data_IF_040920081283
#
_entry.id   IF_040920081283
#
_cell.length_a   1.000
_cell.length_b   1.000
_cell.length_c   1.000
_cell.angle_alpha   90.00
_cell.angle_beta   90.00
_cell.angle_gamma   90.00
#
_symmetry.space_group_name_H-M   'P 1'
#
loop_
_entity.id
_entity.type
_entity.pdbx_description
1 polymer ?
#
# COMPACT_ATOMS: atom_id res chain seq x y z
N UNK A 1 -19.36 -9.13 0.69
CA UNK A 1 -18.15 -10.66 0.94
C UNK A 1 -17.97 -9.68 2.40
N UNK A 2 -18.06 -10.40 4.01
CA UNK A 2 -17.26 -10.22 4.89
C UNK A 2 -15.86 -9.72 5.11
N UNK A 3 -15.38 -8.98 4.73
CA UNK A 3 -13.38 -8.94 5.02
C UNK A 3 -13.44 -9.31 6.92
N UNK A 4 -13.17 -10.27 6.70
CA UNK A 4 -12.89 -10.92 8.22
C UNK A 4 -11.58 -11.32 8.46
N UNK A 5 -10.81 -11.10 7.86
CA UNK A 5 -9.37 -10.95 8.35
C UNK A 5 -8.92 -9.85 8.94
N UNK A 6 -9.11 -10.38 10.08
CA UNK A 6 -8.67 -9.26 11.52
C UNK A 6 -6.92 -9.36 11.07
N UNK A 7 -6.70 -8.09 10.89
CA UNK A 7 -4.98 -7.92 11.16
C UNK A 7 -4.28 -7.89 12.30
N UNK A 8 -4.75 -8.49 13.09
CA UNK A 8 -3.76 -8.36 14.47
C UNK A 8 -2.61 -7.83 14.64
N UNK A 9 -1.74 -8.49 13.74
CA UNK A 9 -0.40 -7.86 13.48
C UNK A 9 0.04 -7.46 12.03
N UNK A 10 0.67 -6.16 11.76
CA UNK A 10 1.32 -6.01 10.05
C UNK A 10 2.30 -5.67 10.52
N UNK A 11 3.20 -5.97 9.11
CA UNK A 11 4.60 -5.28 9.23
C UNK A 11 4.23 -3.93 7.94
N UNK A 12 4.26 -2.92 8.51
CA UNK A 12 3.84 -1.67 7.70
C UNK A 12 4.96 -1.52 6.47
N UNK A 13 4.59 -0.97 5.56
CA UNK A 13 5.48 -0.97 4.43
C UNK A 13 6.80 0.14 4.76
N UNK A 14 7.93 -0.05 4.04
CA UNK A 14 9.06 0.50 4.88
C UNK A 14 9.71 0.91 4.01
N UNK A 15 10.29 1.48 2.78
CA UNK A 15 11.24 1.51 1.81
C UNK A 15 12.75 1.47 2.52
N UNK A 16 13.53 0.71 1.35
CA UNK A 16 14.48 -0.31 2.20
C UNK A 16 14.57 -1.33 3.31
N UNK A 17 13.50 -1.63 3.74
CA UNK A 17 13.28 -2.55 4.43
C UNK A 17 12.34 -3.55 4.18
N UNK A 18 11.11 -2.91 4.09
CA UNK A 18 10.06 -4.58 3.85
C UNK A 18 10.65 -5.06 2.57
N UNK A 19 11.22 -5.51 1.49
CA UNK A 19 12.21 -6.09 0.59
C UNK A 19 11.17 -7.73 1.03
N UNK A 20 11.65 -8.54 -0.37
CA UNK A 20 10.96 -9.68 -0.14
C UNK A 20 12.23 -10.71 0.64
N UNK A 21 12.87 -10.62 1.08
CA UNK A 21 14.17 -11.05 2.03
C UNK A 21 13.56 -10.57 3.86
N UNK A 22 13.19 -9.36 3.85
CA UNK A 22 12.60 -8.85 5.30
C UNK A 22 11.19 -9.52 5.45
N UNK A 23 10.80 -9.46 4.47
CA UNK A 23 9.00 -10.52 4.68
C UNK A 23 9.32 -11.28 4.34
N UNK A 24 9.85 -12.31 4.10
CA UNK A 24 10.31 -13.88 3.89
C UNK A 24 10.62 -14.40 6.04
N UNK A 25 11.39 -13.34 5.97
CA UNK A 25 12.20 -13.16 7.90
C UNK A 25 10.61 -13.37 8.43
N UNK A 26 10.02 -12.53 8.49
CA UNK A 26 9.02 -12.31 9.03
C UNK A 26 8.29 -13.61 9.14
N UNK A 27 7.76 -13.84 8.35
CA UNK A 27 6.79 -15.20 7.79
C UNK A 27 7.56 -16.43 8.80
N UNK A 28 8.85 -16.30 8.52
CA UNK A 28 9.45 -17.32 9.38
C UNK A 28 9.39 -17.56 11.13
N UNK A 29 8.94 -16.08 11.26
CA UNK A 29 8.77 -15.55 12.31
C UNK A 29 7.04 -15.81 12.81
N UNK A 30 6.58 -15.68 12.31
CA UNK A 30 4.99 -16.26 12.23
C UNK A 30 4.37 -15.85 11.36
N UNK A 31 3.86 -17.04 11.05
CA UNK A 31 2.39 -17.60 10.06
C UNK A 31 1.42 -16.38 10.31
N UNK A 32 1.12 -15.67 11.09
CA UNK A 32 0.02 -14.65 11.81
C UNK A 32 -0.17 -13.50 10.97
N UNK A 33 1.22 -13.44 11.06
CA UNK A 33 1.57 -11.32 10.64
C UNK A 33 0.85 -11.28 9.11
N UNK A 34 0.31 -10.06 8.99
CA UNK A 34 0.25 -9.58 8.00
C UNK A 34 1.36 -9.05 7.17
N UNK A 35 2.27 -9.17 5.79
CA UNK A 35 3.30 -8.45 5.05
C UNK A 35 2.52 -7.46 4.39
N UNK A 36 2.90 -6.43 4.27
CA UNK A 36 3.15 -5.20 3.24
C UNK A 36 4.74 -5.01 2.60
N UNK A 37 4.34 -4.84 0.99
CA UNK A 37 5.48 -4.79 0.34
C UNK A 37 6.08 -3.37 0.56
N UNK A 38 7.26 -2.94 0.30
CA UNK A 38 7.58 -1.32 -0.34
C UNK A 38 6.34 -0.72 -1.09
N UNK A 39 6.35 0.52 -1.12
CA UNK A 39 5.44 1.73 -1.78
C UNK A 39 6.12 1.49 -3.28
N UNK A 40 5.49 0.78 -4.12
CA UNK A 40 5.96 0.43 -5.39
C UNK A 40 5.19 1.40 -6.49
N UNK A 41 5.41 2.56 -7.12
CA UNK A 41 4.77 3.64 -8.01
C UNK A 41 4.30 3.30 -9.08
N UNK A 42 3.07 3.71 -9.46
CA UNK A 42 2.77 3.41 -10.52
C UNK A 42 3.30 3.27 -11.65
N UNK A 43 3.97 4.09 -11.91
CA UNK A 43 4.53 4.78 -13.03
C UNK A 43 5.79 3.51 -12.97
N UNK A 44 5.83 3.48 -12.22
CA UNK A 44 7.56 1.86 -11.78
C UNK A 44 6.82 0.73 -12.71
N UNK A 45 5.82 0.47 -12.09
CA UNK A 45 4.91 -0.82 -12.72
C UNK A 45 4.96 -0.77 -14.35
N UNK A 46 4.46 0.24 -14.54
CA UNK A 46 3.65 0.78 -15.89
C UNK A 46 4.78 0.67 -16.77
N UNK A 47 5.36 2.03 -16.68
CA UNK A 47 6.65 2.17 -17.77
C UNK A 47 7.68 1.90 -17.24
N UNK A 48 8.40 1.60 -16.08
CA UNK A 48 9.59 1.12 -15.66
C UNK A 48 9.67 -0.27 -15.97
N UNK A 49 10.66 -1.02 -16.08
CA UNK A 49 11.09 -2.57 -16.71
C UNK A 49 11.42 -3.03 -14.55
N UNK A 50 10.53 -2.50 -13.81
CA UNK A 50 10.56 -2.90 -12.81
C UNK A 50 9.62 -4.24 -12.20
N UNK A 51 9.35 -5.08 -12.56
CA UNK A 51 9.15 -6.17 -12.63
C UNK A 51 9.59 -7.24 -11.03
N UNK A 52 10.85 -7.25 -11.16
CA UNK A 52 11.34 -7.70 -9.55
C UNK A 52 11.09 -6.76 -8.44
N UNK A 53 10.48 -5.85 -8.67
CA UNK A 53 9.53 -5.31 -7.62
C UNK A 53 8.44 -5.81 -7.38
N UNK A 54 7.69 -6.42 -7.84
CA UNK A 54 6.42 -7.08 -7.62
C UNK A 54 6.37 -8.77 -7.27
N UNK A 55 7.61 -9.03 -7.08
CA UNK A 55 7.89 -10.62 -7.09
C UNK A 55 7.95 -10.57 -5.38
N UNK A 56 7.46 -11.83 -5.10
CA UNK A 56 7.52 -12.06 -3.50
C UNK A 56 7.60 -13.60 -3.83
N UNK A 57 7.99 -14.32 -2.87
CA UNK A 57 8.37 -15.96 -2.28
C UNK A 57 6.76 -15.85 -1.81
N UNK A 58 5.93 -17.75 -2.27
CA UNK A 58 5.06 -18.19 -1.62
C UNK A 58 4.79 -18.37 -0.45
N UNK A 59 5.78 -18.52 0.29
CA UNK A 59 5.92 -18.63 1.60
C UNK A 59 5.18 -17.13 2.14
N UNK A 60 5.37 -15.76 1.64
CA UNK A 60 5.35 -14.85 2.38
C UNK A 60 3.62 -14.45 2.31
N UNK A 61 2.56 -15.46 1.71
CA UNK A 61 1.46 -15.51 1.83
C UNK A 61 0.77 -14.96 3.20
N UNK A 62 -0.19 -14.41 3.74
CA UNK A 62 -1.07 -13.44 3.52
C UNK A 62 0.23 -11.61 2.83
N UNK A 63 -0.04 -11.50 2.00
CA UNK A 63 1.47 -10.43 1.35
C UNK A 63 0.22 -9.55 1.00
N UNK A 64 0.18 -8.23 1.01
CA UNK A 64 -0.40 -7.03 0.27
C UNK A 64 0.80 -6.32 -0.62
N UNK A 65 0.52 -5.36 -1.52
CA UNK A 65 1.15 -5.04 -2.25
C UNK A 65 0.88 -3.41 -2.07
N UNK A 66 1.60 -2.13 -1.95
CA UNK A 66 1.52 -0.87 -1.43
C UNK A 66 1.69 -0.02 -2.79
N UNK A 67 0.92 0.17 -3.72
CA UNK A 67 0.88 1.33 -4.49
C UNK A 67 1.24 3.09 -3.81
N UNK A 68 2.03 3.78 -4.75
CA UNK A 68 1.40 4.84 -4.22
C UNK A 68 1.41 6.04 -6.25
N UNK A 69 0.40 6.64 -6.13
CA UNK A 69 -0.34 7.41 -7.11
C UNK A 69 -1.31 7.94 -6.75
N UNK A 70 -1.84 8.52 -7.91
CA UNK A 70 -2.72 9.37 -8.01
C UNK A 70 -3.77 9.63 -8.74
N UNK A 71 -3.32 9.40 -10.42
CA UNK A 71 -4.04 8.85 -11.87
C UNK A 71 -5.02 7.53 -11.57
N UNK A 72 -6.10 8.00 -11.77
CA UNK A 72 -7.26 6.74 -10.97
C UNK A 72 -6.75 5.58 -12.31
N UNK A 73 -6.54 5.82 -13.32
CA UNK A 73 -6.25 5.24 -14.51
C UNK A 73 -5.07 4.43 -14.44
N UNK A 74 -4.03 4.86 -14.39
CA UNK A 74 -2.89 3.99 -13.94
C UNK A 74 -2.92 3.10 -12.54
N UNK A 75 -3.56 3.68 -11.80
CA UNK A 75 -4.04 2.69 -10.36
C UNK A 75 -5.15 1.82 -10.66
N UNK A 76 -5.60 1.47 -11.55
CA UNK A 76 -6.76 0.32 -12.21
C UNK A 76 -5.42 -0.53 -12.88
N UNK A 77 -5.08 -0.43 -13.62
CA UNK A 77 -3.99 -0.71 -14.66
C UNK A 77 -3.08 -1.69 -13.64
N UNK A 78 -2.17 -1.00 -12.78
CA UNK A 78 -1.35 -1.53 -11.29
C UNK A 78 -2.19 -2.70 -10.17
N UNK A 79 -3.58 -2.41 -10.33
CA UNK A 79 -4.38 -3.06 -9.45
C UNK A 79 -4.34 -4.28 -10.16
N UNK A 80 -4.82 -4.57 -11.64
CA UNK A 80 -5.25 -5.65 -12.22
C UNK A 80 -3.63 -6.46 -12.55
N UNK A 81 -2.45 -5.58 -13.07
CA UNK A 81 -0.97 -6.14 -12.43
C UNK A 81 -1.33 -6.88 -11.35
N UNK A 82 -1.41 -5.99 -10.05
CA UNK A 82 -0.92 -6.49 -8.68
C UNK A 82 -1.93 -8.14 -8.68
N UNK A 83 -3.12 -7.95 -9.01
CA UNK A 83 -3.88 -9.43 -8.95
C UNK A 83 -2.93 -10.43 -9.75
N UNK A 84 -2.97 -9.86 -11.04
CA UNK A 84 -2.40 -11.21 -11.39
C UNK A 84 -0.88 -11.89 -10.99
N UNK A 85 -0.45 -10.75 -10.57
CA UNK A 85 0.66 -11.64 -9.54
C UNK A 85 0.22 -12.55 -8.69
N UNK A 86 -0.39 -12.61 -8.40
CA UNK A 86 -1.32 -13.16 -6.75
C UNK A 86 -1.37 -12.25 -5.40
N UNK A 87 -1.11 -11.30 -5.46
CA UNK A 87 -1.17 -10.58 -4.22
C UNK A 87 -2.46 -10.46 -3.00
N UNK A 88 -2.77 -10.64 -2.37
CA UNK A 88 -3.85 -10.74 -1.28
C UNK A 88 -5.11 -9.63 -0.84
N UNK A 89 -3.94 -8.21 -1.22
CA UNK A 89 -4.62 -7.30 -0.96
C UNK A 89 -3.94 -5.73 -1.64
N UNK A 90 -4.27 -4.93 -1.95
CA UNK A 90 -3.83 -3.71 -2.65
C UNK A 90 -4.01 -2.15 -1.85
N UNK A 91 -2.89 -2.04 -1.13
CA UNK A 91 -2.55 -0.92 -0.37
C UNK A 91 -2.36 0.15 -1.04
N UNK A 92 -3.43 1.34 -0.96
CA UNK A 92 -2.79 2.53 -1.81
C UNK A 92 -2.35 3.74 -0.32
N UNK A 93 -1.06 4.33 -0.81
CA UNK A 93 -0.16 5.28 0.25
C UNK A 93 -1.07 6.75 -0.03
N UNK A 94 -1.25 6.78 1.27
CA UNK A 94 -1.87 8.29 1.16
C UNK A 94 -1.24 8.81 2.95
N UNK A 95 -0.24 8.70 3.06
CA UNK A 95 0.61 8.98 4.38
C UNK A 95 1.93 9.22 3.90
N UNK A 96 2.84 8.86 3.09
CA UNK A 96 4.22 9.25 2.84
C UNK A 96 4.33 10.39 2.39
N UNK A 97 5.23 11.34 3.72
CA UNK A 97 5.32 12.49 3.66
C UNK A 97 6.82 12.98 2.22
N UNK A 98 7.30 12.14 2.28
CA UNK A 98 8.55 12.72 1.57
C UNK A 98 8.52 13.41 0.43
N UNK A 99 9.62 14.00 0.07
CA UNK A 99 9.61 14.98 -0.61
C UNK A 99 9.58 14.70 -2.20
N UNK A 100 10.11 13.44 -2.21
CA UNK A 100 9.89 12.89 -3.81
C UNK A 100 8.16 12.52 -3.81
N UNK A 101 7.52 12.28 -3.16
CA UNK A 101 6.48 11.85 -3.02
C UNK A 101 5.51 13.07 -3.33
N UNK A 102 5.54 13.84 -2.33
CA UNK A 102 4.87 15.62 -2.30
C UNK A 102 5.20 16.02 -4.17
N UNK A 103 6.41 16.25 -4.30
CA UNK A 103 6.55 15.98 -6.25
C UNK A 103 5.76 15.31 -7.18
N UNK A 104 5.23 14.20 -6.89
CA UNK A 104 5.02 13.30 -7.58
C UNK A 104 3.26 13.51 -7.37
N UNK A 105 2.35 14.37 -6.41
CA UNK A 105 1.20 14.30 -5.96
C UNK A 105 0.40 13.42 -5.42
N UNK A 106 1.33 12.23 -4.42
CA UNK A 106 0.81 11.14 -4.06
C UNK A 106 1.55 11.37 -2.23
N UNK A 107 0.51 10.10 -1.62
CA UNK A 107 1.08 9.87 -0.35
C UNK A 107 0.83 11.08 0.97
N UNK A 108 1.30 11.69 1.31
CA UNK A 108 0.35 12.43 2.53
C UNK A 108 -0.22 13.56 1.66
N UNK A 109 0.21 14.32 0.19
CA UNK A 109 -0.36 15.52 0.27
C UNK A 109 -2.41 14.75 -0.60
N UNK A 110 -2.64 13.52 -0.55
CA UNK A 110 -3.72 13.18 -0.71
C UNK A 110 -4.84 13.13 0.15
N UNK A 111 -4.07 13.08 1.70
CA UNK A 111 -5.14 13.60 2.56
C UNK A 111 -5.79 15.02 2.58
N UNK A 112 -5.69 15.81 1.70
CA UNK A 112 -5.83 17.34 1.40
C UNK A 112 -7.05 16.98 0.14
N UNK A 113 -7.18 16.18 -0.43
CA UNK A 113 -7.99 15.35 -1.48
C UNK A 113 -8.92 14.29 -1.44
N UNK A 114 -9.68 14.34 -0.39
CA UNK A 114 -10.16 13.15 0.39
C UNK A 114 -11.23 12.38 -1.12
N UNK A 115 -11.93 13.16 -1.51
CA UNK A 115 -12.84 13.10 -2.78
C UNK A 115 -12.37 11.91 -4.03
N UNK A 116 -10.91 12.52 -4.38
CA UNK A 116 -9.83 11.89 -5.14
C UNK A 116 -9.53 10.38 -4.66
N UNK A 117 -9.12 10.05 -3.57
CA UNK A 117 -8.89 8.94 -2.68
C UNK A 117 -10.24 7.87 -2.67
N UNK A 118 -11.49 8.56 -2.48
CA UNK A 118 -12.73 7.85 -2.52
C UNK A 118 -12.90 7.37 -3.87
N UNK A 119 -12.56 8.44 -5.20
CA UNK A 119 -12.84 7.70 -6.73
C UNK A 119 -11.81 6.85 -7.14
N UNK A 120 -10.46 6.83 -7.00
CA UNK A 120 -9.48 6.27 -6.71
C UNK A 120 -9.78 4.88 -6.01
N UNK A 121 -9.76 4.56 -4.86
CA UNK A 121 -10.50 3.33 -4.00
C UNK A 121 -11.41 2.46 -4.97
N UNK A 122 -12.95 3.45 -5.22
CA UNK A 122 -14.13 2.93 -6.19
C UNK A 122 -13.92 2.63 -7.50
N UNK A 123 -12.79 2.86 -8.25
CA UNK A 123 -12.61 2.68 -9.27
C UNK A 123 -11.49 1.48 -9.32
N UNK A 124 -10.76 1.14 -8.38
CA UNK A 124 -9.77 0.00 -8.29
C UNK A 124 -10.61 -0.90 -8.00
N UNK A 125 -11.51 -1.09 -6.52
CA UNK A 125 -12.31 -1.91 -6.29
C UNK A 125 -13.51 -2.44 -6.85
N UNK A 126 -14.10 -1.57 -8.43
CA UNK A 126 -14.52 -2.09 -9.50
C UNK A 126 -14.15 -3.19 -10.72
N UNK A 127 -12.28 -3.20 -10.41
CA UNK A 127 -12.20 -3.81 -11.59
C UNK A 127 -10.60 -4.99 -11.17
N UNK A 128 -10.69 -4.95 -9.40
CA UNK A 128 -10.37 -6.60 -8.90
C UNK A 128 -11.07 -7.01 -8.17
N UNK A 129 -11.16 -7.89 -7.48
CA UNK A 129 -11.64 -9.09 -6.43
C UNK A 129 -11.21 -8.88 -4.94
N UNK A 130 -10.00 -8.54 -4.73
CA UNK A 130 -9.18 -8.36 -4.44
C UNK A 130 -9.56 -7.26 -3.52
N UNK A 131 -9.38 -7.32 -1.92
CA UNK A 131 -9.58 -6.28 -1.25
C UNK A 131 -8.53 -4.76 -1.43
N UNK A 132 -9.38 -3.70 -1.43
CA UNK A 132 -8.34 -2.38 -1.76
C UNK A 132 -8.30 -1.38 -0.30
N UNK A 133 -7.45 -1.56 0.09
CA UNK A 133 -7.26 -0.52 1.26
C UNK A 133 -6.38 0.94 1.54
N UNK A 134 -6.43 1.77 2.32
CA UNK A 134 -5.82 2.95 2.33
C UNK A 134 -4.83 2.80 4.06
N UNK A 135 -3.47 3.28 3.23
CA UNK A 135 -2.59 3.61 4.55
C UNK A 135 -2.76 5.08 4.44
N UNK A 136 -3.24 6.06 5.79
CA UNK A 136 -2.92 7.25 5.83
C UNK A 136 -2.05 7.61 7.15
N UNK A 137 -1.99 8.60 8.10
CA UNK A 137 -1.41 9.33 8.39
C UNK A 137 -2.37 9.82 9.28
N UNK A 138 -2.50 10.35 10.96
CA UNK A 138 -3.34 11.17 11.81
C UNK A 138 -2.94 12.63 11.64
N UNK A 139 -2.32 13.45 10.43
CA UNK A 139 -2.17 14.49 10.68
C UNK A 139 -1.32 14.56 9.31
N UNK A 140 -1.05 15.89 8.44
CA UNK A 140 0.00 16.29 7.73
C UNK A 140 0.74 17.67 8.24
N UNK A 141 0.76 18.49 8.83
CA UNK A 141 1.39 19.27 9.32
C UNK A 141 1.53 19.94 10.56
N UNK A 142 0.72 19.21 11.17
CA UNK A 142 0.92 19.38 12.90
C UNK A 142 1.05 17.76 13.87
N UNK A 143 2.59 17.93 14.34
CA UNK A 143 2.88 16.84 15.21
C UNK A 143 2.14 16.76 16.50
N UNK A 144 1.48 17.99 16.88
CA UNK A 144 0.73 18.18 18.18
C UNK A 144 -0.28 17.03 18.16
N UNK A 145 -1.26 16.84 17.32
CA UNK A 145 -2.20 15.74 17.46
C UNK A 145 -1.97 14.47 16.67
N UNK A 146 -0.65 14.04 16.30
CA UNK A 146 -0.17 13.02 16.24
C UNK A 146 0.32 12.31 17.51
N UNK A 147 0.84 13.13 18.29
CA UNK A 147 1.28 12.32 20.31
C UNK A 147 0.05 12.56 20.74
N UNK A 148 -1.00 12.92 20.64
CA UNK A 148 -2.19 13.10 21.46
C UNK A 148 -3.07 11.84 21.08
N UNK A 149 -2.54 11.58 20.04
CA UNK A 149 -3.30 10.30 19.84
C UNK A 149 -2.68 8.84 19.87
N UNK A 150 -1.40 9.28 20.27
CA UNK A 150 -0.83 8.17 20.95
C UNK A 150 -0.84 7.74 22.60
N UNK A 151 -1.74 8.88 23.19
CA UNK A 151 -1.55 8.69 24.75
C UNK A 151 -3.32 8.42 24.93
N UNK A 152 -3.87 7.97 24.04
CA UNK A 152 -5.58 7.84 23.88
C UNK A 152 -5.61 6.18 23.93
#
# INVERSE_FOLDING_TARGET
MSYSQEHKICIAPMMQYTDMHDRYLFRLISEKIFLYTEMVTTGAIIYGKCHHQLEFNPEEHPVAIQLGGSDIDDLVECSKISEGYGYDEINLNVGCPSDRVQKGRFGACLMLEPELVAECITEMSKNVEIPITVKCRLGIDCLLYTSDAADE
#
